data_IF_421313588522
#
_entry.id   IF_421313588522
#
_cell.length_a   1.000
_cell.length_b   1.000
_cell.length_c   1.000
_cell.angle_alpha   90.00
_cell.angle_beta   90.00
_cell.angle_gamma   90.00
#
_symmetry.space_group_name_H-M   'P 1'
#
loop_
_entity.id
_entity.type
_entity.pdbx_description
1 polymer ?
#
# COMPACT_ATOMS: atom_id res chain seq x y z
N UNK A 1 15.19 16.28 11.22
CA UNK A 1 13.94 16.49 10.66
C UNK A 1 13.44 15.68 9.13
N UNK A 2 13.22 14.56 9.46
CA UNK A 2 12.79 13.84 7.84
C UNK A 2 12.03 14.43 7.07
N UNK A 3 12.47 14.07 5.57
CA UNK A 3 11.76 14.38 4.40
C UNK A 3 10.99 13.58 4.01
N UNK A 4 9.73 13.27 3.81
CA UNK A 4 8.66 12.51 3.15
C UNK A 4 9.73 11.90 1.19
N UNK A 5 9.52 11.17 1.28
CA UNK A 5 9.97 10.89 -0.17
C UNK A 5 8.88 10.80 -0.94
N UNK A 6 8.61 11.61 -2.14
CA UNK A 6 8.05 12.07 -3.47
C UNK A 6 7.52 10.90 -3.78
N UNK A 7 6.87 10.65 -4.01
CA UNK A 7 5.74 9.40 -5.59
C UNK A 7 7.30 9.37 -6.39
N UNK A 8 7.47 10.20 -7.49
CA UNK A 8 8.96 9.45 -8.29
C UNK A 8 9.93 9.11 -7.32
N UNK A 9 9.98 9.45 -6.44
CA UNK A 9 11.25 9.29 -5.89
C UNK A 9 11.02 7.20 -5.15
N UNK A 10 10.00 7.30 -4.52
CA UNK A 10 9.34 5.84 -4.57
C UNK A 10 9.61 4.71 -5.76
N UNK A 11 8.92 5.55 -6.66
CA UNK A 11 8.70 4.40 -7.66
C UNK A 11 10.56 4.31 -8.04
N UNK A 12 11.39 5.33 -8.02
CA UNK A 12 12.64 5.15 -8.61
C UNK A 12 13.36 3.84 -7.93
N UNK A 13 13.38 3.82 -6.58
CA UNK A 13 13.63 2.85 -5.73
C UNK A 13 12.93 1.64 -5.69
N UNK A 14 11.36 1.68 -6.40
CA UNK A 14 11.21 0.27 -6.71
C UNK A 14 11.70 -0.22 -7.93
N UNK A 15 11.97 0.48 -8.94
CA UNK A 15 12.51 -0.01 -10.10
C UNK A 15 13.84 -0.26 -9.81
N UNK A 16 14.75 0.09 -9.02
CA UNK A 16 16.20 0.06 -8.62
C UNK A 16 16.13 -1.54 -7.84
N UNK A 17 15.05 -1.80 -7.38
CA UNK A 17 15.12 -2.85 -7.12
C UNK A 17 14.16 -3.89 -7.32
N UNK A 18 13.97 -3.54 -8.24
CA UNK A 18 13.56 -5.13 -9.71
C UNK A 18 12.26 -5.03 -9.61
N UNK A 19 11.16 -4.04 -8.87
CA UNK A 19 9.84 -3.82 -9.13
C UNK A 19 9.51 -3.11 -10.04
N UNK A 20 8.97 -3.91 -11.30
CA UNK A 20 8.79 -3.21 -12.02
C UNK A 20 7.55 -3.99 -12.91
N UNK A 21 6.97 -3.54 -14.28
CA UNK A 21 5.87 -3.93 -14.86
C UNK A 21 4.70 -3.58 -14.22
N UNK A 22 4.03 -2.74 -13.62
CA UNK A 22 3.06 -2.33 -12.66
C UNK A 22 2.20 -1.41 -13.58
N UNK A 23 0.99 -1.87 -13.63
CA UNK A 23 0.26 -1.16 -14.37
C UNK A 23 -1.04 0.06 -13.62
N UNK A 24 -0.79 0.12 -11.95
CA UNK A 24 -1.09 0.70 -10.96
C UNK A 24 -0.27 0.73 -9.82
N UNK A 25 0.02 1.95 -9.75
CA UNK A 25 1.20 2.41 -8.53
C UNK A 25 0.63 3.19 -7.60
N UNK A 26 0.24 3.35 -6.04
CA UNK A 26 0.07 4.07 -5.31
C UNK A 26 0.87 3.63 -4.02
N UNK A 27 1.09 4.72 -2.91
CA UNK A 27 1.79 4.64 -1.69
C UNK A 27 0.64 5.23 -0.83
N UNK A 28 1.28 5.12 0.65
CA UNK A 28 0.82 5.89 1.41
C UNK A 28 1.88 5.58 2.66
N UNK A 29 2.13 7.23 3.26
CA UNK A 29 3.20 7.16 4.53
C UNK A 29 2.00 6.64 5.53
N UNK A 30 2.94 6.25 6.85
CA UNK A 30 2.15 5.62 8.25
C UNK A 30 1.24 6.92 9.04
N UNK A 31 0.82 6.83 9.35
CA UNK A 31 -0.10 7.68 10.39
C UNK A 31 0.63 7.33 11.84
N UNK A 32 1.99 7.71 12.13
CA UNK A 32 2.19 7.35 13.87
C UNK A 32 1.65 8.10 14.39
N UNK A 33 0.55 8.88 14.97
CA UNK A 33 -0.32 8.98 15.79
C UNK A 33 -1.33 7.36 15.93
N UNK A 34 -1.60 6.79 15.15
CA UNK A 34 -2.62 5.49 15.01
C UNK A 34 -2.21 4.16 14.80
N UNK A 35 -1.03 4.31 14.39
CA UNK A 35 0.13 3.56 13.50
C UNK A 35 -0.38 2.55 12.22
N UNK A 36 -1.23 3.08 11.85
CA UNK A 36 -2.01 2.84 10.89
C UNK A 36 -1.17 3.28 9.29
N UNK A 37 -1.34 2.72 8.24
CA UNK A 37 -1.07 2.95 6.56
C UNK A 37 -2.69 3.19 6.52
N UNK A 38 -2.77 4.10 5.68
CA UNK A 38 -4.45 4.62 5.46
C UNK A 38 -4.13 5.24 4.20
N UNK A 39 -4.62 4.10 3.20
CA UNK A 39 -4.74 4.40 2.30
C UNK A 39 -6.28 4.57 0.88
N UNK A 40 -6.36 5.19 0.38
CA UNK A 40 -7.98 5.23 -0.73
C UNK A 40 -7.69 4.93 -2.17
N UNK A 41 -6.77 3.91 -2.76
CA UNK A 41 -6.97 4.03 -4.34
C UNK A 41 -8.50 4.05 -4.88
N UNK A 42 -8.04 4.23 -6.43
CA UNK A 42 -9.53 3.98 -7.22
C UNK A 42 -9.47 2.62 -6.94
N UNK A 43 -10.78 1.68 -7.04
CA UNK A 43 -11.02 0.51 -7.24
C UNK A 43 -10.36 -0.03 -8.79
N UNK A 44 -10.18 0.74 -9.50
CA UNK A 44 -8.95 0.11 -10.86
C UNK A 44 -7.95 -0.58 -10.58
N UNK A 45 -7.83 -0.27 -9.54
CA UNK A 45 -6.13 -1.22 -9.18
C UNK A 45 -6.47 -2.44 -8.88
N UNK A 46 -7.65 -2.90 -8.41
CA UNK A 46 -8.20 -4.74 -8.37
C UNK A 46 -8.04 -5.02 -9.70
N UNK A 47 -8.30 -4.91 -10.74
CA UNK A 47 -8.01 -4.89 -11.98
C UNK A 47 -7.13 -4.93 -12.57
N UNK A 48 -5.64 -4.74 -11.78
CA UNK A 48 -4.08 -4.49 -12.13
C UNK A 48 -3.44 -4.73 -12.10
N UNK A 49 -2.41 -4.92 -12.45
CA UNK A 49 -1.12 -5.32 -11.85
C UNK A 49 -0.74 -4.12 -10.53
N UNK A 50 -1.45 -4.44 -9.56
CA UNK A 50 -0.85 -3.65 -8.19
C UNK A 50 0.50 -3.24 -7.87
N UNK A 51 0.86 -2.34 -7.79
CA UNK A 51 2.74 -2.64 -6.90
C UNK A 51 1.76 -1.34 -5.95
N UNK A 52 1.53 -1.62 -4.40
CA UNK A 52 1.20 -0.77 -3.25
C UNK A 52 2.17 -0.38 -2.02
N UNK A 53 2.60 0.77 -2.35
CA UNK A 53 3.92 1.42 -1.41
C UNK A 53 3.49 1.42 0.24
N UNK A 54 3.98 0.86 1.44
CA UNK A 54 3.96 1.17 3.20
C UNK A 54 5.09 1.95 3.24
N UNK A 55 5.24 3.48 3.11
CA UNK A 55 6.44 4.02 3.47
C UNK A 55 6.21 4.24 5.14
N UNK A 56 7.14 3.70 6.17
CA UNK A 56 7.28 4.02 7.46
C UNK A 56 8.43 4.65 7.12
N UNK A 57 8.82 6.47 6.92
CA UNK A 57 9.62 7.18 7.18
C UNK A 57 10.11 7.23 8.67
N UNK A 58 9.36 7.22 9.43
CA UNK A 58 10.95 7.12 10.63
C UNK A 58 11.85 6.27 10.76
N UNK A 59 11.57 5.12 10.12
CA UNK A 59 12.22 3.87 10.23
C UNK A 59 13.08 3.80 8.71
N UNK A 60 12.64 4.58 8.03
CA UNK A 60 13.36 5.05 6.67
C UNK A 60 13.09 3.75 6.17
N UNK A 61 12.22 2.94 5.75
CA UNK A 61 11.33 1.56 5.53
C UNK A 61 10.54 1.78 4.25
N UNK A 62 10.39 1.19 2.87
CA UNK A 62 9.38 0.62 2.48
C UNK A 62 8.82 -0.56 1.95
N UNK A 63 7.62 -0.99 2.40
CA UNK A 63 7.21 -2.42 2.45
C UNK A 63 6.23 -2.30 0.82
N UNK A 64 7.02 -2.87 0.23
CA UNK A 64 6.28 -3.38 -1.53
C UNK A 64 5.58 -4.33 -1.92
N UNK A 65 4.14 -3.73 -2.00
CA UNK A 65 3.32 -4.96 -2.09
C UNK A 65 3.05 -5.10 -3.28
N UNK A 66 3.15 -6.20 -4.19
CA UNK A 66 2.76 -6.56 -4.95
C UNK A 66 1.25 -7.78 -5.64
N UNK A 67 0.80 -6.80 -5.65
CA UNK A 67 -0.84 -7.58 -5.89
C UNK A 67 -1.49 -7.68 -7.29
N UNK A 68 -1.37 -9.12 -7.96
CA UNK A 68 -1.74 -9.79 -8.99
C UNK A 68 -3.63 -9.06 -9.71
N UNK A 69 -3.66 -9.19 -10.72
CA UNK A 69 -5.28 -8.65 -10.94
C UNK A 69 -5.96 -9.65 -10.22
N UNK A 70 -7.10 -9.28 -10.09
CA UNK A 70 -8.55 -10.19 -9.12
C UNK A 70 -7.83 -10.72 -8.40
N UNK A 71 -6.61 -10.18 -7.27
CA UNK A 71 -6.68 -10.86 -5.83
C UNK A 71 -7.38 -10.87 -5.18
N UNK A 72 -7.96 -9.79 -4.71
CA UNK A 72 -9.00 -9.39 -4.16
C UNK A 72 -10.38 -8.55 -4.44
N UNK A 73 -11.61 -9.19 -4.63
CA UNK A 73 -12.83 -9.23 -4.79
C UNK A 73 -13.42 -7.71 -4.01
N UNK A 74 -13.58 -6.92 -5.13
CA UNK A 74 -13.91 -5.38 -4.59
C UNK A 74 -15.21 -5.64 -3.14
N UNK A 75 -16.15 -6.40 -3.53
CA UNK A 75 -17.02 -7.12 -1.93
C UNK A 75 -16.21 -7.16 -0.94
N UNK A 76 -15.02 -7.69 -1.02
CA UNK A 76 -14.40 -7.87 0.26
C UNK A 76 -13.53 -6.80 1.19
N UNK A 77 -13.37 -5.84 0.50
CA UNK A 77 -12.97 -3.82 0.66
C UNK A 77 -14.05 -3.17 0.80
N UNK A 78 -13.75 -2.52 2.26
CA UNK A 78 -14.35 -1.58 2.00
C UNK A 78 -14.40 0.04 1.41
N UNK A 79 -15.18 0.93 1.28
CA UNK A 79 -14.71 1.95 0.21
C UNK A 79 -15.60 3.29 1.39
N UNK A 80 -15.04 4.57 0.76
CA UNK A 80 -15.51 5.72 1.35
C UNK A 80 -16.68 6.02 0.86
N UNK A 81 -17.19 6.97 2.20
CA UNK A 81 -18.63 6.80 1.87
C UNK A 81 -19.09 8.28 1.63
N UNK A 82 -17.93 8.94 0.78
CA UNK A 82 -18.08 10.12 0.03
C UNK A 82 -17.62 9.95 -1.26
N UNK A 83 -16.79 8.98 -1.36
CA UNK A 83 -16.29 8.29 -3.12
C UNK A 83 -16.33 7.01 -3.57
N UNK A 84 -17.79 6.47 -3.57
CA UNK A 84 -17.74 5.10 -3.27
C UNK A 84 -16.81 4.12 -4.35
N UNK A 85 -16.20 4.89 -5.60
CA UNK A 85 -15.03 4.36 -6.32
C UNK A 85 -14.05 4.54 -5.63
N UNK A 86 -13.58 5.00 -4.37
CA UNK A 86 -12.18 5.02 -3.72
C UNK A 86 -12.39 3.66 -2.68
N UNK A 87 -11.16 3.11 -2.16
CA UNK A 87 -11.24 2.03 -1.42
C UNK A 87 -10.78 2.68 -0.05
N UNK A 88 -11.38 2.65 1.21
CA UNK A 88 -10.61 2.56 2.04
C UNK A 88 -10.33 1.54 3.40
N UNK A 89 -8.65 1.80 3.18
CA UNK A 89 -7.81 0.81 3.47
C UNK A 89 -6.96 1.29 4.98
N UNK A 90 -7.03 0.84 5.54
CA UNK A 90 -6.19 0.95 7.28
C UNK A 90 -5.47 -0.39 7.27
N UNK A 91 -4.20 -0.15 7.07
CA UNK A 91 -3.28 -1.20 7.54
C UNK A 91 -3.11 -1.14 8.64
N UNK A 92 -3.03 -1.86 9.88
CA UNK A 92 -2.29 -2.01 11.07
C UNK A 92 -0.64 -1.94 10.91
N UNK A 93 0.47 -1.17 11.09
CA UNK A 93 1.92 -1.15 10.87
C UNK A 93 2.70 -2.24 12.02
N UNK A 94 1.76 -2.18 13.25
CA UNK A 94 2.07 -3.51 14.06
C UNK A 94 1.75 -4.50 14.00
N UNK A 95 1.22 -4.86 13.10
CA UNK A 95 0.46 -6.13 12.65
C UNK A 95 1.16 -7.18 11.80
N UNK A 96 1.65 -7.92 12.15
CA UNK A 96 2.87 -8.69 11.42
C UNK A 96 2.17 -9.06 9.90
N UNK A 97 1.16 -9.24 9.51
CA UNK A 97 0.53 -9.70 7.88
C UNK A 97 -0.04 -8.75 7.55
N UNK A 98 0.40 -7.64 8.24
CA UNK A 98 -0.56 -6.41 7.93
C UNK A 98 -1.96 -6.23 7.28
N UNK A 99 -2.27 -6.43 8.28
CA UNK A 99 -4.06 -6.51 8.14
C UNK A 99 -4.65 -5.68 8.28
N UNK A 100 -5.56 -5.00 7.41
CA UNK A 100 -6.36 -4.01 6.74
C UNK A 100 -7.62 -4.40 8.22
N UNK A 101 -7.51 -3.27 9.01
CA UNK A 101 -8.22 -3.00 9.83
C UNK A 101 -9.92 -2.80 9.32
N UNK A 102 -10.26 -2.49 8.37
CA UNK A 102 -11.59 -2.27 7.81
C UNK A 102 -12.35 -3.28 7.52
N UNK A 103 -11.61 -4.57 6.24
CA UNK A 103 -11.57 -5.56 5.74
C UNK A 103 -11.45 -6.84 6.33
N UNK A 104 -10.61 -7.25 7.15
CA UNK A 104 -9.67 -8.11 8.09
C UNK A 104 -8.84 -9.01 6.48
N UNK A 105 -9.24 -8.38 5.40
CA UNK A 105 -7.68 -8.83 4.88
C UNK A 105 -6.29 -8.71 5.09
N UNK A 106 -5.58 -9.43 5.05
CA UNK A 106 -4.41 -9.94 5.35
C UNK A 106 -3.17 -9.19 3.79
N UNK A 107 -2.82 -8.32 4.28
CA UNK A 107 -2.34 -7.62 2.62
C UNK A 107 -0.36 -8.03 2.61
N UNK A 108 0.03 -8.72 3.81
CA UNK A 108 1.25 -9.23 4.30
C UNK A 108 1.49 -10.47 3.38
N UNK A 109 0.61 -10.89 2.71
CA UNK A 109 0.45 -12.14 2.00
C UNK A 109 1.08 -11.68 0.39
N UNK A 110 1.27 -10.40 0.11
CA UNK A 110 1.82 -9.85 -1.12
C UNK A 110 2.78 -9.08 -1.20
N UNK A 111 3.73 -8.82 -0.12
CA UNK A 111 4.69 -8.11 0.73
C UNK A 111 5.72 -9.45 -0.18
N UNK A 112 6.08 -8.42 -1.36
CA UNK A 112 7.79 -9.25 -1.79
C UNK A 112 8.84 -8.34 -1.50
N UNK A 113 9.06 -7.36 -1.18
CA UNK A 113 10.31 -6.52 -0.61
C UNK A 113 9.97 -5.31 0.51
N UNK A 114 10.68 -5.38 1.01
CA UNK A 114 11.48 -4.17 2.04
C UNK A 114 12.77 -3.55 1.74
N UNK A 115 12.67 -2.12 1.41
CA UNK A 115 13.61 -1.45 0.81
C UNK A 115 13.55 -0.28 2.33
N UNK A 116 15.63 -0.40 2.52
CA UNK A 116 15.57 0.47 3.53
C UNK A 116 16.41 1.32 2.73
N UNK A 117 15.88 3.00 3.38
CA UNK A 117 16.39 4.32 2.22
C UNK A 117 16.81 5.29 3.36
#
# INVERSE_FOLDING_TARGET
>A
MTSNLTKTEIKMLCLENGIENFEFFNFCSINKSVNIYWSNPDKECLTKNWVFVLNDNENRTLKCLVIPPNSISEIQLKTRKDKPYKLDIQIDSDNVNLRDTRSGIFFGRWLIKTISY
#
